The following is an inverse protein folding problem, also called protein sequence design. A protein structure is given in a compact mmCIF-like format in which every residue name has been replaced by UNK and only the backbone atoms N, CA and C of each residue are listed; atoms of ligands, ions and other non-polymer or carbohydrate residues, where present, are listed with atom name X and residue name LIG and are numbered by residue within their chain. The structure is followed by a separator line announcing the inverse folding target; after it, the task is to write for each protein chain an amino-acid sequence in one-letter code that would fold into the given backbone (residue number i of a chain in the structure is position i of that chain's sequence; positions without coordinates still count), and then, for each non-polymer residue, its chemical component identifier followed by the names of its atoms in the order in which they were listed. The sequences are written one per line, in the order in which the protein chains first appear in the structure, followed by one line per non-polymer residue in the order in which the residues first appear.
data_IF_765469756589
#
_entry.id   IF_765469756589
#
_cell.length_a   1.000
_cell.length_b   1.000
_cell.length_c   1.000
_cell.angle_alpha   90.00
_cell.angle_beta   90.00
_cell.angle_gamma   90.00
#
_symmetry.space_group_name_H-M   'P 1'
#
loop_
_entity.id
_entity.type
_entity.pdbx_description
1 polymer ?
#
# COMPACT_ATOMS: atom_id res chain seq x y z
N UNK A 1 4.89 -26.84 6.40
CA UNK A 1 4.21 -25.49 6.79
C UNK A 1 2.51 -25.55 6.58
N UNK A 2 1.91 -25.47 7.48
CA UNK A 2 0.25 -25.38 7.60
C UNK A 2 0.17 -24.67 6.99
N UNK A 3 -0.75 -24.44 5.88
CA UNK A 3 -1.06 -23.00 4.89
C UNK A 3 -2.58 -22.95 5.73
N UNK A 4 -2.82 -21.85 6.31
CA UNK A 4 -3.90 -21.45 6.79
C UNK A 4 -5.42 -21.26 5.91
N UNK A 5 -5.02 -20.94 4.69
CA UNK A 5 -6.31 -20.87 3.93
C UNK A 5 -6.20 -22.34 2.97
N UNK A 6 -7.76 -22.92 3.20
CA UNK A 6 -7.98 -24.37 2.36
C UNK A 6 -7.61 -24.15 1.40
N UNK A 7 -7.53 -25.32 0.54
CA UNK A 7 -7.74 -25.52 -1.00
C UNK A 7 -8.98 -25.31 -1.54
N UNK A 8 -10.04 -25.78 -1.35
CA UNK A 8 -11.64 -25.04 -1.72
C UNK A 8 -11.31 -24.06 -1.88
N UNK A 9 -11.49 -23.01 -1.17
CA UNK A 9 -11.05 -21.16 -0.77
C UNK A 9 -10.20 -21.11 -1.86
N UNK A 10 -8.52 -21.82 -2.00
CA UNK A 10 -7.68 -21.17 -2.55
C UNK A 10 -8.06 -21.13 -4.26
N UNK A 11 -8.71 -22.59 -4.39
CA UNK A 11 -8.61 -22.31 -6.03
C UNK A 11 -9.82 -21.76 -6.42
N UNK A 12 -10.69 -21.32 -5.61
CA UNK A 12 -12.20 -20.63 -6.05
C UNK A 12 -11.97 -19.06 -6.02
N UNK A 13 -10.68 -18.56 -5.20
CA UNK A 13 -11.09 -17.26 -5.25
C UNK A 13 -9.42 -16.97 -5.68
N UNK A 14 -8.17 -17.31 -5.83
CA UNK A 14 -7.20 -16.67 -5.85
C UNK A 14 -6.22 -17.69 -7.34
N UNK A 15 -6.80 -19.11 -7.72
CA UNK A 15 -6.45 -19.27 -8.57
C UNK A 15 -6.66 -18.80 -9.73
N UNK A 16 -5.57 -18.39 -10.69
CA UNK A 16 -5.81 -17.55 -11.67
C UNK A 16 -5.52 -16.48 -11.66
N UNK A 17 -5.60 -15.87 -10.56
CA UNK A 17 -5.01 -14.02 -10.06
C UNK A 17 -4.03 -13.99 -9.66
N UNK A 18 -2.83 -12.80 -9.86
CA UNK A 18 -2.09 -12.50 -9.12
C UNK A 18 -2.81 -11.24 -8.08
N UNK A 19 -2.02 -11.22 -6.91
CA UNK A 19 -2.26 -10.27 -5.83
C UNK A 19 -1.43 -9.24 -5.94
N UNK A 20 -1.97 -8.18 -6.14
CA UNK A 20 -1.42 -6.94 -6.64
C UNK A 20 -1.28 -5.62 -5.15
N UNK A 21 -1.93 -5.67 -4.19
CA UNK A 21 -1.94 -5.00 -3.60
C UNK A 21 -2.62 -5.66 -2.14
N UNK A 22 -2.10 -5.22 -0.62
CA UNK A 22 -2.45 -5.28 0.68
C UNK A 22 -3.05 -4.31 1.50
N UNK A 23 -4.17 -4.83 2.11
CA UNK A 23 -3.97 -3.85 3.09
C UNK A 23 -4.55 -4.19 4.37
N UNK A 24 -4.24 -4.58 5.85
CA UNK A 24 -4.58 -4.70 6.96
C UNK A 24 -5.32 -3.98 7.93
N UNK A 25 -6.74 -4.45 8.03
CA UNK A 25 -7.59 -3.67 8.42
C UNK A 25 -7.04 -3.95 9.81
N UNK A 26 -7.42 -4.65 10.79
CA UNK A 26 -6.86 -5.15 11.91
C UNK A 26 -6.22 -6.99 11.90
N UNK A 27 -5.95 -7.12 13.00
CA UNK A 27 -5.10 -8.55 13.20
C UNK A 27 -6.09 -9.90 13.01
N UNK A 28 -7.54 -9.60 12.59
CA UNK A 28 -8.39 -10.42 12.10
C UNK A 28 -9.17 -10.40 10.70
N UNK A 29 -8.54 -9.61 10.04
CA UNK A 29 -9.30 -9.02 8.91
C UNK A 29 -8.56 -8.12 7.77
N UNK A 30 -7.81 -9.13 6.86
CA UNK A 30 -7.05 -8.49 5.45
C UNK A 30 -7.56 -8.32 4.16
N UNK A 31 -7.08 -7.48 3.95
CA UNK A 31 -8.33 -6.96 2.40
C UNK A 31 -6.63 -7.27 0.94
N UNK A 32 -6.94 -7.77 0.65
CA UNK A 32 -6.11 -7.83 -0.95
C UNK A 32 -6.92 -7.21 -1.89
N UNK A 33 -6.25 -6.69 -2.95
CA UNK A 33 -6.88 -6.54 -4.67
C UNK A 33 -5.92 -7.71 -5.39
N UNK A 34 -6.71 -8.25 -6.06
CA UNK A 34 -6.52 -9.11 -6.94
C UNK A 34 -6.38 -9.02 -8.63
N UNK A 35 -5.46 -9.50 -9.81
CA UNK A 35 -6.27 -9.12 -11.12
C UNK A 35 -5.69 -10.69 -11.47
N UNK A 36 -6.86 -10.87 -12.29
CA UNK A 36 -6.63 -11.96 -13.67
C UNK A 36 -5.33 -12.15 -13.81
N UNK A 37 -4.83 -13.45 -13.80
CA UNK A 37 -3.30 -13.56 -14.74
C UNK A 37 -3.74 -13.85 -15.87
N UNK A 38 -2.87 -12.94 -16.65
CA UNK A 38 -3.56 -13.39 -18.44
C UNK A 38 -2.11 -13.22 -19.06
N UNK A 39 -1.56 -14.55 -20.18
CA UNK A 39 -0.39 -14.31 -20.91
C UNK A 39 0.02 -12.88 -21.24
N UNK A 40 1.23 -12.09 -21.02
CA UNK A 40 1.62 -11.36 -21.80
C UNK A 40 1.09 -11.13 -23.18
N UNK A 41 0.93 -11.45 -24.27
CA UNK A 41 0.62 -11.38 -25.56
C UNK A 41 -1.06 -10.96 -25.53
N UNK A 42 -1.77 -11.51 -24.36
CA UNK A 42 -2.96 -11.26 -24.39
C UNK A 42 -3.49 -9.88 -23.85
N UNK A 43 -2.70 -10.03 -22.91
CA UNK A 43 -2.60 -8.42 -21.93
C UNK A 43 -2.40 -7.26 -22.82
N UNK A 44 -1.27 -7.12 -23.72
CA UNK A 44 -1.22 -6.02 -24.52
C UNK A 44 -2.11 -5.76 -25.69
N UNK A 45 -3.28 -6.96 -25.53
CA UNK A 45 -4.48 -6.14 -26.47
C UNK A 45 -5.38 -5.65 -25.43
N UNK A 46 -5.37 -5.90 -24.02
CA UNK A 46 -7.07 -5.67 -23.40
C UNK A 46 -6.28 -4.12 -22.79
N UNK A 47 -7.28 -3.34 -22.27
CA UNK A 47 -7.18 -2.45 -21.39
C UNK A 47 -6.88 -3.03 -19.99
N UNK A 48 -6.38 -2.65 -19.41
CA UNK A 48 -6.22 -2.82 -17.82
C UNK A 48 -7.12 -2.84 -16.81
N UNK A 49 -8.42 -2.16 -17.62
CA UNK A 49 -9.57 -1.71 -16.89
C UNK A 49 -10.31 -2.78 -17.25
N UNK A 50 -10.23 -3.38 -17.92
CA UNK A 50 -11.19 -5.23 -19.10
C UNK A 50 -10.63 -6.10 -17.99
N UNK A 51 -9.40 -6.06 -17.49
CA UNK A 51 -8.72 -6.94 -16.49
C UNK A 51 -9.73 -7.45 -15.81
N UNK A 52 -10.12 -8.90 -15.23
CA UNK A 52 -11.05 -8.51 -14.36
C UNK A 52 -10.52 -8.64 -12.82
N UNK A 53 -10.73 -7.67 -11.69
CA UNK A 53 -10.59 -7.33 -10.40
C UNK A 53 -10.96 -8.15 -8.91
N UNK A 54 -10.80 -8.93 -8.60
CA UNK A 54 -11.16 -8.99 -7.14
C UNK A 54 -10.49 -8.11 -6.09
N UNK A 55 -11.69 -7.74 -4.95
CA UNK A 55 -11.71 -7.54 -3.30
C UNK A 55 -12.17 -8.77 -2.94
N UNK A 56 -10.58 -9.01 -2.20
CA UNK A 56 -10.49 -10.25 -1.24
C UNK A 56 -10.57 -10.00 0.54
N UNK A 57 -11.38 -10.46 1.06
CA UNK A 57 -11.07 -10.20 2.89
C UNK A 57 -10.84 -11.61 2.65
N UNK A 58 -9.78 -11.79 4.25
CA UNK A 58 -8.85 -13.23 4.55
C UNK A 58 -9.56 -12.80 6.04
N UNK A 59 -10.50 -13.37 7.16
CA UNK A 59 -10.65 -13.64 8.07
C UNK A 59 -9.64 -14.12 8.78
N UNK A 60 -8.52 -14.23 9.76
CA UNK A 60 -7.43 -14.66 10.79
C UNK A 60 -8.66 -15.72 11.98
N UNK A 61 -9.63 -15.06 12.03
CA UNK A 61 -10.75 -15.63 13.33
C UNK A 61 -11.26 -16.48 13.15
N UNK A 62 -12.05 -16.93 11.98
CA UNK A 62 -12.75 -17.61 11.75
C UNK A 62 -12.30 -19.20 10.73
N UNK A 63 -13.38 -20.21 11.27
CA UNK A 63 -13.13 -21.55 10.50
C UNK A 63 -12.70 -21.77 9.04
N UNK A 64 -11.94 -22.69 8.47
CA UNK A 64 -11.82 -23.01 7.19
C UNK A 64 -13.35 -23.05 6.70
N UNK A 65 -13.23 -22.49 4.84
CA UNK A 65 -14.44 -22.10 4.26
C UNK A 65 -15.23 -20.76 4.57
N UNK A 66 -14.99 -20.57 5.61
CA UNK A 66 -15.66 -19.15 6.15
C UNK A 66 -14.52 -18.23 6.38
N UNK A 67 -13.72 -18.29 6.59
CA UNK A 67 -12.52 -17.05 6.81
C UNK A 67 -11.86 -16.42 5.35
N UNK A 68 -13.08 -16.25 4.35
CA UNK A 68 -12.50 -15.55 3.10
C UNK A 68 -13.40 -15.45 2.26
N UNK A 69 -13.46 -14.05 1.41
CA UNK A 69 -14.76 -13.60 1.01
C UNK A 69 -14.23 -12.83 0.06
N UNK A 70 -15.12 -12.76 -1.22
CA UNK A 70 -14.31 -12.14 -2.20
C UNK A 70 -15.81 -11.46 -3.88
N UNK A 71 -15.21 -10.34 -4.01
CA UNK A 71 -16.22 -9.66 -4.95
C UNK A 71 -15.62 -9.54 -6.34
N UNK A 72 -16.24 -9.90 -7.49
CA UNK A 72 -15.44 -8.99 -8.71
C UNK A 72 -16.04 -7.34 -8.86
N UNK A 73 -15.16 -7.28 -9.33
CA UNK A 73 -14.98 -5.59 -9.34
C UNK A 73 -14.65 -5.41 -11.15
N UNK A 74 -15.25 -4.89 -11.70
CA UNK A 74 -14.92 -4.36 -13.22
C UNK A 74 -14.59 -2.65 -13.21
N UNK A 75 -13.71 -2.54 -14.68
CA UNK A 75 -13.45 -1.15 -14.51
C UNK A 75 -12.19 -0.98 -13.86
N UNK A 76 -11.49 -1.75 -12.81
CA UNK A 76 -10.22 -1.22 -11.61
C UNK A 76 -9.09 -0.74 -12.60
N UNK A 77 -8.52 -0.11 -13.10
CA UNK A 77 -7.31 0.56 -13.94
C UNK A 77 -6.35 0.60 -12.76
N UNK A 78 -5.61 -0.54 -12.47
CA UNK A 78 -4.07 -0.17 -12.01
C UNK A 78 -4.62 -0.18 -10.14
N UNK A 79 -5.48 -0.93 -10.00
CA UNK A 79 -6.05 -0.62 -8.33
C UNK A 79 -4.93 -0.80 -7.11
N UNK A 80 -5.87 -0.01 -6.27
CA UNK A 80 -4.85 0.20 -4.51
C UNK A 80 -5.85 0.09 -3.83
N UNK A 81 -4.84 -1.25 -3.06
CA UNK A 81 -6.23 -1.37 -1.85
C UNK A 81 -5.63 -0.19 -0.69
N UNK A 82 -6.92 -0.34 0.13
CA UNK A 82 -6.65 0.61 1.58
C UNK A 82 -7.86 -0.02 2.67
N UNK A 83 -7.38 0.64 3.53
CA UNK A 83 -8.72 0.67 4.98
C UNK A 83 -8.91 2.10 5.79
N UNK A 84 -10.40 1.85 5.77
CA UNK A 84 -10.69 2.59 6.58
C UNK A 84 -10.69 1.95 8.54
N UNK A 85 -10.38 2.87 9.39
CA UNK A 85 -10.12 2.16 10.22
C UNK A 85 -11.09 3.05 11.93
N UNK A 86 -11.75 2.48 12.72
CA UNK A 86 -11.94 3.10 14.08
C UNK A 86 -10.83 4.58 13.86
N UNK A 87 -11.34 6.08 14.46
CA UNK A 87 -13.23 6.19 14.55
C UNK A 87 -13.94 6.58 13.17
N UNK A 88 -13.21 5.86 12.62
CA UNK A 88 -14.23 6.01 10.98
C UNK A 88 -15.32 5.65 11.09
N UNK A 89 -16.29 5.78 10.98
CA UNK A 89 -17.94 5.33 11.64
C UNK A 89 -18.04 4.02 10.44
N UNK A 90 -17.71 3.97 9.94
CA UNK A 90 -17.61 2.12 9.31
C UNK A 90 -16.23 1.55 8.58
N UNK A 91 -15.74 1.41 9.50
CA UNK A 91 -14.75 0.47 8.57
C UNK A 91 -14.54 -0.66 7.86
N UNK A 92 -13.72 0.04 6.64
CA UNK A 92 -13.68 -1.59 5.62
C UNK A 92 -12.86 -1.07 5.06
N UNK A 93 -12.56 -2.34 4.20
CA UNK A 93 -11.80 -2.34 2.96
C UNK A 93 -12.09 -1.42 1.55
N UNK A 94 -11.16 -0.91 1.10
CA UNK A 94 -11.32 0.05 -0.23
C UNK A 94 -10.72 -0.31 -1.32
N UNK A 95 -11.14 -0.55 -2.66
CA UNK A 95 -10.16 -0.60 -3.66
C UNK A 95 -10.36 0.57 -4.48
N UNK A 96 -9.30 1.42 -4.70
CA UNK A 96 -9.19 2.62 -5.87
C UNK A 96 -8.80 2.57 -6.84
N UNK A 97 -9.61 2.56 -8.34
CA UNK A 97 -8.88 2.90 -9.72
C UNK A 97 -8.22 3.99 -9.66
N UNK A 98 -6.98 3.64 -10.73
CA UNK A 98 -6.47 4.88 -11.42
C UNK A 98 -7.30 5.89 -13.05
N UNK A 99 -8.07 6.74 -12.62
CA UNK A 99 -8.21 6.91 -13.88
C UNK A 99 -9.02 8.45 -13.17
N UNK A 100 -10.35 8.40 -14.41
CA UNK A 100 -11.15 9.48 -14.31
C UNK A 100 -12.25 9.53 -13.02
N UNK A 101 -12.49 10.25 -12.13
CA UNK A 101 -12.79 10.78 -10.76
C UNK A 101 -12.20 9.74 -9.93
N UNK A 102 -11.11 8.63 -9.80
CA UNK A 102 -10.88 7.75 -9.12
C UNK A 102 -11.75 6.91 -8.31
N UNK A 103 -12.28 5.99 -8.79
CA UNK A 103 -13.34 5.63 -8.51
C UNK A 103 -13.34 4.96 -7.73
N UNK A 104 -13.99 4.83 -6.22
CA UNK A 104 -13.44 3.79 -4.89
C UNK A 104 -14.77 2.94 -5.07
N UNK A 105 -14.51 1.70 -4.64
CA UNK A 105 -15.16 0.29 -3.92
C UNK A 105 -15.19 -0.01 -2.54
N UNK A 106 -15.76 0.54 -2.09
CA UNK A 106 -15.96 0.20 -0.40
C UNK A 106 -16.39 -0.96 -0.07
N UNK A 107 -15.80 -2.14 0.75
CA UNK A 107 -16.65 -3.09 1.68
C UNK A 107 -15.97 -3.67 2.60
N UNK A 108 -16.67 -4.17 3.33
CA UNK A 108 -16.80 -4.85 4.87
C UNK A 108 -17.25 -4.26 5.76
N UNK A 109 -17.31 -4.69 7.30
CA UNK A 109 -18.14 -4.03 8.18
C UNK A 109 -19.65 -3.87 8.04
N UNK A 110 -20.51 -4.39 7.41
CA UNK A 110 -21.68 -4.53 6.83
C UNK A 110 -22.04 -3.51 5.69
N UNK A 111 -21.09 -3.18 4.70
CA UNK A 111 -21.04 -1.96 3.48
C UNK A 111 -20.55 -2.96 2.19
N UNK A 112 -21.88 -2.74 1.70
CA UNK A 112 -21.54 -3.21 0.25
C UNK A 112 -21.83 -1.19 -0.47
N UNK A 113 -21.51 -1.08 -0.62
CA UNK A 113 -21.39 0.31 -1.03
C UNK A 113 -21.49 0.88 -2.47
N UNK A 114 -22.66 2.27 -3.11
CA UNK A 114 -22.39 2.42 -4.30
C UNK A 114 -20.52 3.15 -4.51
N UNK A 115 -20.40 2.84 -5.76
CA UNK A 115 -19.18 3.27 -6.15
C UNK A 115 -18.97 5.06 -5.30
N UNK A 116 -17.42 4.71 -4.81
CA UNK A 116 -17.37 6.51 -4.47
C UNK A 116 -16.44 7.00 -5.46
N UNK A 117 -16.18 8.45 -5.35
CA UNK A 117 -15.33 8.94 -6.01
C UNK A 117 -14.44 10.45 -5.44
N UNK A 118 -12.87 9.73 -5.34
CA UNK A 118 -11.93 10.71 -4.61
C UNK A 118 -11.87 12.15 -5.13
N UNK A 119 -11.93 12.27 -6.60
CA UNK A 119 -11.95 13.55 -7.35
C UNK A 119 -12.78 13.66 -8.15
N UNK A 120 -14.06 14.04 -8.00
CA UNK A 120 -15.08 13.45 -9.06
C UNK A 120 -14.35 14.76 -10.25
N UNK A 121 -15.70 14.42 -11.20
CA UNK A 121 -14.82 15.38 -12.35
C UNK A 121 -13.22 15.86 -12.78
N UNK A 122 -12.37 15.33 -12.22
CA UNK A 122 -11.19 14.99 -12.56
C UNK A 122 -10.34 14.40 -12.94
N UNK A 123 -9.05 14.01 -13.50
CA UNK A 123 -7.74 12.87 -13.99
C UNK A 123 -7.60 12.67 -12.49
N UNK A 124 -8.18 11.02 -11.41
CA UNK A 124 -7.31 10.95 -10.71
C UNK A 124 -6.23 9.64 -10.81
N UNK A 125 -5.05 9.77 -10.70
CA UNK A 125 -4.04 8.62 -10.48
C UNK A 125 -3.47 8.42 -9.08
N UNK A 126 -4.42 7.59 -8.28
CA UNK A 126 -4.24 7.14 -7.05
C UNK A 126 -3.22 6.29 -7.11
N UNK A 127 -1.87 7.05 -6.37
CA UNK A 127 -0.71 5.97 -5.85
C UNK A 127 -0.58 5.36 -4.88
N UNK A 128 -1.03 5.88 -3.71
CA UNK A 128 -1.81 5.09 -2.54
C UNK A 128 -3.04 5.53 -1.95
N UNK A 129 -3.12 4.27 -0.74
CA UNK A 129 -4.31 4.85 -0.38
C UNK A 129 -3.45 4.70 1.33
N UNK A 130 -3.03 5.08 1.90
CA UNK A 130 -2.63 5.05 3.40
C UNK A 130 -3.98 5.53 4.45
N UNK A 131 -4.12 4.50 5.63
CA UNK A 131 -4.98 4.92 7.02
C UNK A 131 -3.94 5.46 7.15
N UNK A 132 -4.68 6.78 8.11
CA UNK A 132 -3.49 7.35 8.75
C UNK A 132 -5.17 7.91 10.40
N UNK A 133 -4.76 7.79 11.38
CA UNK A 133 -5.91 8.24 12.49
C UNK A 133 -7.18 7.48 12.56
N UNK A 134 -7.46 6.33 11.61
CA UNK A 134 -8.70 6.16 10.72
C UNK A 134 -9.11 6.37 9.86
N UNK A 135 -8.95 7.45 9.39
CA UNK A 135 -9.26 7.96 7.92
C UNK A 135 -8.48 7.35 6.91
N UNK A 136 -9.15 6.95 5.95
CA UNK A 136 -8.04 7.12 4.76
C UNK A 136 -7.72 8.17 3.99
N UNK A 137 -6.60 8.25 3.73
CA UNK A 137 -5.99 9.35 2.82
C UNK A 137 -5.62 8.47 0.94
N UNK A 138 -5.77 9.60 0.46
CA UNK A 138 -5.54 9.20 -0.65
C UNK A 138 -3.96 10.15 -1.46
N UNK A 139 -3.03 9.60 -1.70
CA UNK A 139 -1.85 10.11 -2.79
C UNK A 139 -2.44 9.38 -4.02
N UNK A 140 -2.33 11.12 -4.53
CA UNK A 140 -2.64 11.14 -6.35
C UNK A 140 -1.35 12.28 -7.27
N UNK A 141 -1.66 11.70 -8.23
CA UNK A 141 -0.40 12.25 -8.85
C UNK A 141 -0.25 13.63 -9.32
N UNK A 142 0.72 14.36 -9.31
CA UNK A 142 0.34 15.78 -9.59
C UNK A 142 -0.03 16.39 -8.35
N UNK A 143 0.40 16.05 -7.12
CA UNK A 143 0.08 16.70 -5.69
C UNK A 143 -1.47 16.70 -5.31
N UNK A 144 -2.19 15.78 -5.47
CA UNK A 144 -3.29 15.44 -5.18
C UNK A 144 -3.38 14.90 -3.79
N UNK A 145 -3.82 15.33 -2.86
CA UNK A 145 -3.93 14.75 -1.64
C UNK A 145 -5.57 14.46 -0.96
N UNK A 146 -6.42 13.69 -0.55
CA UNK A 146 -7.67 13.62 -0.55
C UNK A 146 -7.81 12.74 0.84
N UNK A 147 -8.96 13.22 1.50
CA UNK A 147 -8.96 12.32 2.95
C UNK A 147 -10.70 12.10 2.73
N UNK A 148 -10.70 10.57 2.90
CA UNK A 148 -11.89 10.17 3.09
C UNK A 148 -12.87 10.76 4.77
N UNK A 149 -13.55 11.21 5.09
CA UNK A 149 -13.96 11.99 5.98
C UNK A 149 -15.53 11.11 6.37
N UNK A 150 -16.25 10.38 5.18
CA UNK A 150 -17.24 9.75 5.39
C UNK A 150 -17.61 8.76 4.42
N UNK A 151 -18.70 8.03 4.56
CA UNK A 151 -19.23 7.04 3.41
C UNK A 151 -19.53 8.11 2.20
N UNK A 152 -19.15 7.59 0.92
CA UNK A 152 -19.04 7.91 -0.19
C UNK A 152 -18.65 9.78 -0.11
N UNK A 153 -17.90 10.12 1.11
CA UNK A 153 -17.30 11.59 1.13
C UNK A 153 -15.88 11.72 1.42
N UNK A 154 -14.99 11.97 0.02
CA UNK A 154 -13.85 12.66 0.35
C UNK A 154 -13.64 14.05 0.31
N UNK A 155 -12.56 14.48 0.69
CA UNK A 155 -12.51 15.89 0.68
C UNK A 155 -10.96 16.19 -0.08
N UNK A 156 -10.53 17.57 -0.17
CA UNK A 156 -9.29 18.16 -0.89
C UNK A 156 -8.95 17.97 -0.02
N UNK A 157 -7.60 17.69 0.72
CA UNK A 157 -6.41 17.69 1.97
C UNK A 157 -5.12 18.88 1.50
N UNK A 158 -5.41 19.52 0.80
CA UNK A 158 -4.59 20.28 -0.36
C UNK A 158 -4.06 21.97 0.40
N UNK A 159 -4.22 22.21 1.53
CA UNK A 159 -3.87 23.46 2.26
C UNK A 159 -2.74 23.83 1.83
N UNK A 160 -2.53 24.73 1.50
CA UNK A 160 -0.99 25.32 0.89
C UNK A 160 -0.17 24.57 -0.34
N UNK A 161 -0.81 23.33 -0.85
CA UNK A 161 -0.48 22.95 -2.15
C UNK A 161 -0.69 24.05 -3.31
N UNK A 162 0.13 23.53 -4.20
CA UNK A 162 0.12 24.90 -5.45
C UNK A 162 -0.97 23.79 -6.17
N UNK A 163 -2.17 24.83 -6.43
CA UNK A 163 -2.92 24.54 -7.57
C UNK A 163 -2.78 23.90 -8.99
N UNK A 164 -2.49 24.95 -9.03
CA UNK A 164 -1.60 24.19 -11.13
C UNK A 164 -0.42 24.68 -11.47
N UNK A 165 0.15 24.26 -12.42
CA UNK A 165 0.97 24.96 -13.31
C UNK A 165 2.32 24.50 -13.01
N UNK A 166 2.59 23.33 -12.63
CA UNK A 166 3.66 22.23 -12.13
C UNK A 166 4.14 21.07 -13.10
N UNK A 167 5.46 21.10 -13.31
CA UNK A 167 5.80 19.62 -13.81
C UNK A 167 5.57 18.57 -13.20
N UNK A 168 4.84 17.85 -14.58
CA UNK A 168 4.70 16.29 -14.73
C UNK A 168 5.63 15.61 -13.77
N UNK A 169 6.91 15.83 -13.55
CA UNK A 169 7.84 15.01 -12.97
C UNK A 169 7.54 15.48 -11.56
N UNK A 170 6.81 15.89 -10.88
CA UNK A 170 6.04 16.43 -9.52
C UNK A 170 4.69 15.46 -9.11
N UNK A 171 4.54 15.40 -8.13
CA UNK A 171 3.45 14.45 -7.59
C UNK A 171 3.63 13.64 -6.48
N UNK A 172 2.57 13.13 -5.69
CA UNK A 172 2.47 12.26 -4.15
C UNK A 172 2.54 11.23 -5.26
N UNK A 173 3.28 10.71 -4.51
CA UNK A 173 3.43 8.94 -4.79
C UNK A 173 2.88 7.83 -3.44
N UNK A 174 3.58 8.79 -1.74
CA UNK A 174 3.32 8.01 -1.02
C UNK A 174 2.84 9.39 -0.07
N UNK A 175 1.96 9.09 1.50
CA UNK A 175 1.76 9.97 2.46
C UNK A 175 2.20 9.00 3.72
N UNK A 176 2.22 9.80 4.47
CA UNK A 176 2.77 8.99 6.14
C UNK A 176 2.58 10.06 7.28
N UNK A 177 2.16 9.73 8.33
CA UNK A 177 2.00 10.66 9.34
C UNK A 177 2.92 10.17 11.30
N UNK A 178 3.40 11.15 11.74
CA UNK A 178 3.13 10.99 13.42
C UNK A 178 1.47 11.22 13.93
N UNK A 179 1.05 12.11 13.49
CA UNK A 179 -0.24 12.31 14.29
C UNK A 179 -0.94 13.24 12.91
N UNK A 180 -2.36 14.09 13.28
CA UNK A 180 -2.82 14.33 12.48
C UNK A 180 -2.68 16.13 11.98
N UNK A 181 -1.48 16.47 12.62
CA UNK A 181 -0.53 17.68 12.70
C UNK A 181 0.90 17.69 12.28
N UNK A 182 1.25 16.14 11.82
CA UNK A 182 2.59 16.00 11.76
C UNK A 182 2.78 14.68 10.63
N UNK A 183 2.35 15.16 9.05
CA UNK A 183 2.32 14.34 8.37
C UNK A 183 3.23 14.56 7.15
N UNK A 184 3.89 13.79 6.52
CA UNK A 184 5.03 13.82 5.14
C UNK A 184 4.17 13.10 4.19
N UNK A 185 4.36 13.63 2.79
CA UNK A 185 4.00 13.88 1.00
C UNK A 185 5.25 13.49 0.15
N UNK A 186 5.32 12.54 -0.59
CA UNK A 186 6.59 12.71 -0.94
C UNK A 186 6.23 11.75 -2.36
N UNK A 187 7.16 12.06 -3.46
CA UNK A 187 7.22 11.73 -4.92
C UNK A 187 8.10 12.90 -6.10
N UNK A 188 7.79 12.25 -7.04
CA UNK A 188 8.31 13.08 -7.95
C UNK A 188 9.76 13.36 -8.12
N UNK A 189 10.76 14.07 -8.55
CA UNK A 189 12.10 14.77 -8.52
C UNK A 189 12.72 15.55 -6.99
N UNK A 190 12.55 14.78 -5.69
CA UNK A 190 12.83 14.95 -4.62
C UNK A 190 12.05 16.14 -4.16
N UNK A 191 10.25 15.79 -4.38
CA UNK A 191 9.36 16.39 -3.93
C UNK A 191 8.96 15.98 -2.77
N UNK A 192 9.35 16.62 -1.75
CA UNK A 192 8.87 16.55 -0.16
C UNK A 192 8.01 17.90 0.27
N UNK A 193 7.22 17.49 1.49
CA UNK A 193 5.91 18.16 1.73
C UNK A 193 5.64 17.08 3.35
N UNK A 194 5.59 18.58 4.14
CA UNK A 194 5.50 18.50 5.07
C UNK A 194 3.89 19.38 5.70
N UNK A 195 2.91 18.69 6.95
CA UNK A 195 1.67 19.30 7.31
C UNK A 195 1.86 19.46 8.59
N UNK A 196 1.85 20.83 8.99
CA UNK A 196 1.82 21.44 9.85
C UNK A 196 0.86 21.35 10.87
N UNK A 197 -0.44 20.78 10.46
CA UNK A 197 -1.68 21.01 11.25
C UNK A 197 -2.52 21.72 10.20
N UNK A 198 -1.91 22.96 9.78
CA UNK A 198 -2.62 24.12 9.49
C UNK A 198 -2.18 24.04 7.56
N UNK A 199 -1.13 23.73 7.33
CA UNK A 199 -0.33 23.60 5.91
C UNK A 199 0.36 22.62 5.68
N UNK A 200 0.31 22.53 4.17
CA UNK A 200 1.23 21.97 3.56
C UNK A 200 2.16 23.02 3.54
N UNK A 201 3.31 22.49 3.89
CA UNK A 201 5.17 23.24 3.14
C UNK A 201 6.06 22.72 2.63
N UNK A 202 6.35 22.87 1.38
CA UNK A 202 7.38 22.36 0.68
C UNK A 202 9.00 22.34 1.67
N UNK A 203 9.45 21.04 1.82
CA UNK A 203 11.09 21.28 2.79
C UNK A 203 11.79 21.12 1.53
N UNK A 204 12.81 21.44 2.10
CA UNK A 204 14.15 21.33 1.03
C UNK A 204 14.93 19.43 1.26
N UNK A 205 14.94 19.10 0.08
CA UNK A 205 15.44 17.87 0.01
C UNK A 205 16.61 18.32 -1.06
N UNK A 206 17.92 17.61 -1.14
CA UNK A 206 19.08 17.62 -1.22
C UNK A 206 19.42 16.52 -2.77
N UNK A 207 18.31 15.78 -2.67
CA UNK A 207 18.36 14.39 -3.89
C UNK A 207 17.31 15.09 -5.31
N UNK A 208 17.59 15.18 -6.06
CA UNK A 208 16.06 14.83 -7.34
C UNK A 208 16.15 13.53 -7.32
N UNK A 209 16.40 12.67 -6.76
CA UNK A 209 15.72 11.11 -7.07
C UNK A 209 14.10 11.25 -7.05
N UNK A 210 13.73 10.09 -7.83
CA UNK A 210 12.37 9.82 -8.08
C UNK A 210 11.53 8.96 -6.32
N UNK A 211 11.35 9.51 -6.11
CA UNK A 211 10.99 9.06 -4.50
C UNK A 211 9.51 8.44 -4.35
N UNK A 212 9.59 6.98 -3.55
CA UNK A 212 8.82 6.23 -4.12
C UNK A 212 7.76 5.83 -2.81
N UNK A 213 8.35 5.81 -1.72
CA UNK A 213 7.78 5.72 0.16
C UNK A 213 7.91 6.63 0.94
N UNK A 214 7.21 6.96 1.81
CA UNK A 214 7.48 7.86 3.41
C UNK A 214 6.98 7.20 4.06
N UNK A 215 8.01 6.97 5.10
CA UNK A 215 7.30 6.29 6.60
C UNK A 215 7.74 6.97 7.88
N UNK A 216 6.45 7.73 8.71
CA UNK A 216 7.27 8.06 9.66
C UNK A 216 7.01 7.03 10.72
N UNK A 217 8.37 6.82 11.09
CA UNK A 217 8.73 5.47 12.21
C UNK A 217 8.75 5.67 13.92
N UNK A 218 8.29 4.67 14.30
CA UNK A 218 8.42 4.77 16.09
C UNK A 218 9.84 5.15 16.59
N UNK A 219 10.55 5.54 16.02
CA UNK A 219 12.20 5.97 16.04
C UNK A 219 11.96 7.67 16.34
N UNK A 220 11.02 7.88 16.17
CA UNK A 220 10.74 9.42 15.49
C UNK A 220 11.50 9.80 14.16
N UNK A 221 12.01 9.20 13.54
CA UNK A 221 12.69 9.54 12.04
C UNK A 221 11.44 9.35 11.00
N UNK A 222 11.97 10.09 9.89
CA UNK A 222 10.93 9.95 8.83
C UNK A 222 12.34 9.31 7.67
N UNK A 223 11.70 8.16 7.23
CA UNK A 223 12.18 7.71 6.18
C UNK A 223 11.43 7.63 4.70
N UNK A 224 12.62 8.02 3.96
CA UNK A 224 12.33 8.22 2.55
C UNK A 224 12.64 7.11 1.70
N UNK A 225 12.00 6.49 0.60
CA UNK A 225 13.04 5.55 -0.34
C UNK A 225 12.78 5.99 -1.80
N UNK A 226 13.72 5.89 -2.81
CA UNK A 226 13.49 6.16 -3.94
C UNK A 226 14.30 5.26 -4.76
N UNK A 227 14.21 5.38 -6.17
CA UNK A 227 14.75 4.65 -7.40
C UNK A 227 16.12 4.24 -6.88
N UNK A 228 16.48 3.17 -7.58
CA UNK A 228 17.75 2.69 -7.66
C UNK A 228 17.67 1.96 -5.87
N UNK A 229 16.55 2.10 -5.36
CA UNK A 229 17.32 1.16 -3.37
C UNK A 229 17.63 2.40 -3.08
N UNK A 230 17.78 3.48 -3.18
CA UNK A 230 17.85 4.82 -2.10
C UNK A 230 16.70 4.97 -1.04
N UNK A 231 17.76 4.98 0.00
CA UNK A 231 16.63 5.32 1.14
C UNK A 231 17.62 6.82 2.11
N UNK A 232 16.66 7.56 2.81
CA UNK A 232 17.22 8.28 3.81
C UNK A 232 16.35 8.43 4.69
N UNK A 233 16.70 9.04 5.92
CA UNK A 233 16.41 9.27 6.95
C UNK A 233 16.37 11.13 7.32
N UNK A 234 15.14 11.29 7.99
CA UNK A 234 15.62 13.05 8.33
C UNK A 234 13.93 13.56 8.85
N UNK A 235 13.80 14.70 9.43
CA UNK A 235 12.43 15.12 9.32
C UNK A 235 12.81 16.57 8.51
N UNK A 236 11.38 17.36 8.07
CA UNK A 236 11.24 18.46 7.90
C UNK A 236 12.52 19.02 6.16
N UNK A 237 13.50 19.60 6.68
CA UNK A 237 14.79 20.01 5.84
C UNK A 237 15.65 19.37 5.74
N UNK A 238 16.09 18.55 7.16
CA UNK A 238 17.77 17.73 7.55
C UNK A 238 17.60 16.46 7.18
N UNK A 239 18.13 15.77 5.97
CA UNK A 239 17.73 14.46 5.32
C UNK A 239 19.30 14.22 5.03
N UNK A 240 19.34 12.79 5.34
CA UNK A 240 20.92 12.47 5.45
C UNK A 240 20.57 10.88 4.56
N UNK A 241 21.43 10.56 3.46
CA UNK A 241 21.35 9.54 2.93
C UNK A 241 21.81 8.07 3.79
N UNK A 242 21.19 6.93 4.19
CA UNK A 242 21.77 5.91 4.50
C UNK A 242 21.41 4.77 4.07
N UNK A 243 21.24 4.87 2.75
CA UNK A 243 21.74 3.83 1.10
C UNK A 243 21.62 4.28 0.09
N UNK A 244 22.70 4.93 -0.31
CA UNK A 244 22.73 5.60 -1.73
C UNK A 244 22.32 4.53 -2.86
N UNK A 245 21.37 5.03 -3.81
CA UNK A 245 21.14 4.26 -4.95
C UNK A 245 21.75 3.80 -5.85
N UNK A 246 21.86 1.95 -6.11
CA UNK A 246 22.94 1.80 -7.41
C UNK A 246 22.69 0.58 -8.05
N UNK A 247 21.25 0.02 -8.14
CA UNK A 247 20.63 -1.38 -8.04
C UNK A 247 19.10 -0.72 -9.24
N UNK A 248 18.89 -1.43 -9.34
CA UNK A 248 17.63 -1.69 -9.98
C UNK A 248 16.18 -1.87 -9.05
N UNK A 249 16.39 -2.20 -7.97
CA UNK A 249 15.55 -2.12 -6.95
C UNK A 249 14.59 -0.68 -6.93
N UNK A 250 13.15 -1.37 -6.86
CA UNK A 250 12.54 -0.17 -6.73
C UNK A 250 11.63 -0.27 -5.26
N UNK A 251 11.84 -0.11 -4.10
CA UNK A 251 10.86 -0.42 -2.98
C UNK A 251 9.27 -0.16 -2.87
N UNK A 252 8.30 -1.05 -3.25
CA UNK A 252 7.08 -0.32 -3.41
C UNK A 252 6.71 -0.10 -2.19
N UNK A 253 6.97 -1.05 -0.79
CA UNK A 253 6.32 -0.40 0.38
C UNK A 253 8.06 -0.26 1.50
N UNK A 254 8.05 0.65 2.25
CA UNK A 254 8.67 0.50 3.42
C UNK A 254 7.61 1.22 4.41
N UNK A 255 8.10 0.39 5.68
CA UNK A 255 7.44 0.47 6.95
C UNK A 255 7.76 -0.05 8.64
N UNK A 256 7.43 1.01 9.31
CA UNK A 256 7.92 0.73 10.51
C UNK A 256 7.27 -0.57 11.45
N UNK A 257 7.64 -1.26 11.52
CA UNK A 257 7.25 -2.71 12.89
C UNK A 257 8.11 -3.06 13.63
N UNK A 258 7.52 -3.03 14.98
CA UNK A 258 8.36 -3.54 16.00
C UNK A 258 9.66 -3.56 15.73
N UNK A 259 9.83 -1.93 16.16
CA UNK A 259 10.86 -1.06 16.35
C UNK A 259 12.02 -1.71 15.05
N UNK A 260 11.89 -1.88 13.92
CA UNK A 260 12.35 -2.12 12.83
C UNK A 260 12.16 -1.54 11.34
N UNK A 261 12.90 -1.08 10.44
CA UNK A 261 12.09 -0.55 8.91
C UNK A 261 12.62 -1.90 8.36
N UNK A 262 11.31 -2.00 7.66
CA UNK A 262 10.65 -2.99 7.08
C UNK A 262 10.74 -2.63 5.14
N UNK A 263 10.89 -3.21 4.55
CA UNK A 263 11.15 -2.74 2.49
C UNK A 263 11.24 -4.12 2.13
N UNK A 264 10.01 -3.97 1.03
CA UNK A 264 9.53 -5.21 0.30
C UNK A 264 9.58 -4.17 -1.63
N UNK A 265 9.95 -4.64 -2.44
CA UNK A 265 10.24 -4.83 -3.27
C UNK A 265 10.09 -6.12 -3.80
N UNK A 266 9.81 -5.94 -5.81
CA UNK A 266 9.09 -7.10 -6.34
C UNK A 266 9.59 -8.36 -6.06
N UNK A 267 11.44 -8.49 -6.04
CA UNK A 267 12.25 -9.28 -6.06
C UNK A 267 12.90 -9.62 -4.42
N UNK A 268 13.30 -8.32 -3.43
CA UNK A 268 12.93 -8.91 -2.48
C UNK A 268 12.49 -8.61 -0.97
N UNK A 269 12.65 -8.73 0.30
CA UNK A 269 11.55 -8.76 1.61
C UNK A 269 13.26 -8.60 2.15
N UNK A 270 13.67 -7.16 3.13
CA UNK A 270 14.33 -6.93 3.57
C UNK A 270 14.15 -5.85 4.76
N UNK A 271 15.42 -5.84 5.87
CA UNK A 271 14.76 -4.87 7.20
C UNK A 271 16.24 -4.36 7.14
N UNK A 272 16.25 -2.95 7.88
CA UNK A 272 17.38 -1.79 8.01
C UNK A 272 17.52 -2.05 9.90
N UNK A 273 18.97 -2.68 9.50
CA UNK A 273 19.70 -2.44 10.16
C UNK A 273 20.74 -1.30 10.60
N UNK A 274 21.76 -1.70 11.46
CA UNK A 274 22.92 -1.00 11.91
C UNK A 274 23.79 -1.04 10.19
N UNK A 275 23.80 -2.46 10.14
CA UNK A 275 24.98 -2.87 9.22
C UNK A 275 24.37 -2.36 7.95
N UNK A 276 23.07 -1.95 6.88
CA UNK A 276 22.55 -1.65 6.16
C UNK A 276 21.50 -2.28 5.61
N UNK A 277 20.84 -2.55 4.50
CA UNK A 277 19.87 -3.46 3.82
C UNK A 277 20.07 -4.62 4.04
N UNK A 278 19.15 -5.60 4.68
CA UNK A 278 19.59 -6.98 4.95
C UNK A 278 18.77 -7.31 4.55
N UNK A 279 18.59 -9.12 3.73
CA UNK A 279 17.49 -9.92 3.77
C UNK A 279 16.39 -10.02 4.80
N UNK A 280 15.60 -10.26 5.14
CA UNK A 280 14.48 -11.25 6.20
C UNK A 280 14.84 -12.17 6.30
N UNK A 281 15.11 -13.16 7.90
CA UNK A 281 15.82 -14.40 7.68
C UNK A 281 14.79 -14.82 9.04
N UNK A 282 14.40 -16.45 9.06
CA UNK A 282 13.63 -16.46 10.41
C UNK A 282 14.00 -17.80 10.29
N UNK A 283 14.94 -18.42 11.61
CA UNK A 283 14.94 -20.19 11.99
C UNK A 283 16.46 -20.47 11.28
N UNK A 284 17.22 -19.26 10.70
CA UNK A 284 18.50 -19.48 10.07
C UNK A 284 18.21 -19.43 8.34
N UNK A 285 16.83 -19.44 7.65
CA UNK A 285 16.56 -19.24 6.42
C UNK A 285 16.45 -17.78 5.82
N UNK A 286 16.20 -18.08 4.34
CA UNK A 286 15.48 -16.32 4.07
C UNK A 286 14.10 -16.44 4.25
N UNK A 287 13.06 -15.57 4.39
CA UNK A 287 11.67 -15.59 4.49
C UNK A 287 11.71 -15.51 2.49
N UNK A 288 11.60 -16.40 2.09
CA UNK A 288 10.66 -16.42 0.49
C UNK A 288 10.05 -15.86 -0.04
N UNK A 289 9.76 -14.60 0.44
CA UNK A 289 8.76 -12.86 0.08
C UNK A 289 9.22 -11.71 -0.29
N UNK A 290 8.73 -11.23 -1.22
CA UNK A 290 8.61 -9.93 -1.88
C UNK A 290 7.15 -9.23 -2.16
N UNK A 291 7.50 -8.33 -3.12
CA UNK A 291 5.82 -7.35 -3.38
C UNK A 291 5.56 -6.73 -2.55
N UNK A 292 4.14 -6.53 -1.85
CA UNK A 292 3.57 -5.35 -1.28
C UNK A 292 3.36 -5.98 0.47
N UNK A 293 3.30 -5.12 1.47
CA UNK A 293 3.10 -5.55 2.57
C UNK A 293 2.44 -3.87 3.11
N UNK A 294 1.82 -4.74 4.32
CA UNK A 294 0.96 -3.43 5.66
C UNK A 294 1.00 -3.87 6.72
N UNK A 295 1.04 -2.99 7.63
CA UNK A 295 1.15 -3.53 8.86
C UNK A 295 0.35 -2.72 9.82
N UNK A 296 0.08 -3.17 11.21
CA UNK A 296 -1.33 -3.06 12.07
C UNK A 296 -1.60 -3.55 13.19
N UNK A 297 -2.06 -3.30 14.15
CA UNK A 297 -2.42 -3.83 15.53
C UNK A 297 -1.67 -5.29 15.73
N UNK A 298 -0.14 -5.01 15.96
CA UNK A 298 0.81 -6.19 16.33
C UNK A 298 0.53 -7.18 14.93
N UNK A 299 0.66 -7.26 14.17
CA UNK A 299 0.78 -7.93 12.81
C UNK A 299 1.44 -6.96 11.37
N UNK A 300 1.67 -7.85 11.05
CA UNK A 300 2.47 -7.27 9.62
C UNK A 300 2.06 -8.46 8.70
N UNK A 301 1.65 -7.77 7.52
CA UNK A 301 1.31 -8.91 6.31
C UNK A 301 2.16 -8.64 5.09
N UNK A 302 2.65 -8.95 4.44
CA UNK A 302 3.39 -9.74 2.90
C UNK A 302 2.96 -10.35 2.21
N UNK A 303 2.57 -9.90 0.89
CA UNK A 303 1.44 -10.48 -0.09
C UNK A 303 2.87 -10.14 -1.12
N UNK A 304 3.12 -11.60 -1.84
CA UNK A 304 3.82 -11.49 -3.15
C UNK A 304 2.58 -11.87 -4.22
N UNK A 305 3.11 -12.33 -5.42
CA UNK A 305 2.02 -12.52 -6.33
C UNK A 305 0.76 -13.58 -5.93
N UNK A 306 1.16 -14.90 -4.86
CA UNK A 306 0.89 -16.13 -5.27
C UNK A 306 0.33 -16.34 -3.72
N UNK A 307 1.52 -15.45 -2.76
CA UNK A 307 1.39 -16.08 -1.60
C UNK A 307 1.25 -14.75 -0.37
N UNK A 308 0.89 -15.11 0.36
CA UNK A 308 0.47 -14.11 1.65
C UNK A 308 1.31 -14.91 2.92
N UNK A 309 2.13 -13.82 3.74
CA UNK A 309 3.05 -14.50 5.40
C UNK A 309 2.35 -13.34 6.14
N UNK A 310 2.15 -13.59 7.15
CA UNK A 310 1.81 -12.69 8.24
C UNK A 310 3.08 -13.12 9.19
N UNK A 311 3.99 -11.85 9.90
CA UNK A 311 4.53 -12.11 11.09
C UNK A 311 3.70 -11.07 12.57
N UNK A 312 3.70 -11.85 13.17
CA UNK A 312 3.36 -11.24 15.03
C UNK A 312 4.21 -10.60 15.56
N UNK A 313 5.38 -11.03 15.50
CA UNK A 313 7.02 -10.12 15.65
C UNK A 313 7.43 -11.74 16.61
N UNK A 314 6.82 -12.76 16.24
CA UNK A 314 7.80 -13.96 17.34
C UNK A 314 7.78 -15.34 16.16
N UNK A 315 6.44 -15.45 15.54
CA UNK A 315 6.34 -16.33 14.65
C UNK A 315 5.81 -15.60 12.98
N UNK A 316 6.55 -16.27 11.93
CA UNK A 316 5.98 -16.47 10.42
C UNK A 316 4.71 -17.29 10.43
N UNK A 317 3.53 -16.77 9.57
CA UNK A 317 2.74 -17.94 9.18
C UNK A 317 2.06 -17.58 7.72
N UNK A 318 2.34 -18.67 7.25
CA UNK A 318 1.56 -18.88 5.68
C UNK A 318 0.37 -19.30 5.81
N UNK A 319 -0.44 -17.70 4.87
CA UNK A 319 -1.89 -17.59 5.23
C UNK A 319 -2.47 -18.09 4.13
N UNK A 320 -1.76 -18.02 3.07
CA UNK A 320 -2.50 -17.82 1.54
C UNK A 320 -1.03 -18.59 0.69
N UNK A 321 -0.71 -19.91 0.15
CA UNK A 321 0.35 -20.73 -0.84
C UNK A 321 -1.28 -21.28 -1.51
N UNK A 322 0.11 -21.31 -3.30
CA UNK A 322 -0.65 -22.06 -4.03
C UNK A 322 -0.81 -23.39 -3.65
N UNK A 323 -1.75 -24.71 -3.95
CA UNK A 323 -1.89 -26.04 -3.75
C UNK A 323 -1.50 -26.35 -5.26
N UNK A 324 -0.65 -27.29 -5.17
CA UNK A 324 0.13 -28.45 -6.29
C UNK A 324 0.75 -27.79 -6.87
N UNK A 325 0.98 -28.49 -8.26
CA UNK A 325 2.12 -28.17 -9.54
C UNK A 325 1.23 -27.66 -10.53
N UNK A 326 0.97 -26.74 -10.61
CA UNK A 326 -0.12 -25.80 -11.97
C UNK A 326 -0.41 -24.45 -11.72
N UNK A 327 0.17 -23.49 -12.37
CA UNK A 327 -0.53 -22.39 -12.15
C UNK A 327 -1.64 -21.82 -13.54
#
# INVERSE_FOLDING_TARGET
MDIFLDEECWRDIFKGYDIVDVAVLDHRSLHFCLKQAIPLEEASMLSDADIPTRLVVLYTDRPAGKNCGSIKIDGMTSPRVGVSRPPFPRPSGLVAARGWGGDVYPRGGGIEGPLEQIAPRKPCITERLKCINGFTYAAVRGRGLYKRVDLGRWVPFDAGLPKSGESPKMGFQDIDAFSDDDMYAVGGEGDVWHFDGTSWKRMHFQDKARLATVTCAGDGNVYISGEGGSLWVGAKSRWKPVCKGNSNVSWNDVLWFQDKLWLASDDDFCHFTSGGIERVTHDGGIVPMCGHMDAHNGILVIADLHRVMSFDGSEWRTLVAPYGTGW
#
